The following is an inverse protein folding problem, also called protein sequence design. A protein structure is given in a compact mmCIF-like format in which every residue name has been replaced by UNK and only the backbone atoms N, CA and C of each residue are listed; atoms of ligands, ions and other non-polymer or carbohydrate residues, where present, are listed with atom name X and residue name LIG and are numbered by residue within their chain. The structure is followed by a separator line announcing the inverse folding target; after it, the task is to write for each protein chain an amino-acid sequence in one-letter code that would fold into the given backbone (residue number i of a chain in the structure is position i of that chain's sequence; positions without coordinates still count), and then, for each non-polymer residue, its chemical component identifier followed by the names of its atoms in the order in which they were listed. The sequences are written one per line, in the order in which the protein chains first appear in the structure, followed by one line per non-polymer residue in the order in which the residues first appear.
data_IF_222657902362
#
_entry.id   IF_222657902362
#
_cell.length_a   1.000
_cell.length_b   1.000
_cell.length_c   1.000
_cell.angle_alpha   90.00
_cell.angle_beta   90.00
_cell.angle_gamma   90.00
#
_symmetry.space_group_name_H-M   'P 1'
#
loop_
_entity.id
_entity.type
_entity.pdbx_description
1 polymer ?
#
# COMPACT_ATOMS: atom_id res chain seq x y z
N UNK A 1 -12.15 -5.28 -0.89
CA UNK A 1 -11.31 -5.31 -2.37
C UNK A 1 -10.35 -6.94 -2.62
N UNK A 2 -9.66 -6.97 -1.55
CA UNK A 2 -8.95 -7.99 -2.07
C UNK A 2 -9.35 -9.05 -2.14
N UNK A 3 -10.66 -9.28 -1.35
CA UNK A 3 -11.34 -10.73 -1.14
C UNK A 3 -12.18 -10.67 -2.39
N UNK A 4 -12.50 -9.43 -3.37
CA UNK A 4 -12.90 -9.53 -4.38
C UNK A 4 -12.60 -10.02 -5.30
N UNK A 5 -11.16 -9.72 -5.36
CA UNK A 5 -10.24 -10.04 -6.43
C UNK A 5 -9.76 -10.95 -6.40
N UNK A 6 -9.27 -11.73 -5.16
CA UNK A 6 -8.22 -12.33 -5.22
C UNK A 6 -9.30 -14.16 -4.92
N UNK A 7 -10.91 -14.18 -4.54
CA UNK A 7 -11.54 -14.62 -4.32
C UNK A 7 -11.65 -14.79 -2.64
N UNK A 8 -10.30 -14.33 -2.07
CA UNK A 8 -9.76 -14.88 -0.43
C UNK A 8 -8.31 -14.02 -0.21
N UNK A 9 -7.92 -13.80 0.67
CA UNK A 9 -6.64 -13.35 1.26
C UNK A 9 -5.93 -13.81 0.90
N UNK A 10 -5.71 -15.05 0.67
CA UNK A 10 -4.84 -15.84 0.44
C UNK A 10 -4.63 -16.10 -1.45
N UNK A 11 -5.41 -16.07 -1.86
CA UNK A 11 -5.51 -15.87 -3.16
C UNK A 11 -5.29 -14.45 -4.02
N UNK A 12 -5.45 -13.48 -2.81
CA UNK A 12 -4.99 -12.11 -3.30
C UNK A 12 -3.79 -12.04 -3.05
N UNK A 13 -2.97 -11.98 -2.00
CA UNK A 13 -1.54 -12.62 -1.52
C UNK A 13 -0.68 -13.14 -2.38
N UNK A 14 -1.67 -14.30 -3.32
CA UNK A 14 -0.54 -14.97 -4.07
C UNK A 14 -0.22 -14.11 -5.80
N UNK A 15 -1.56 -13.33 -5.41
CA UNK A 15 -1.70 -12.35 -7.14
C UNK A 15 -0.14 -11.03 -6.39
N UNK A 16 -0.47 -11.17 -5.03
CA UNK A 16 0.71 -9.53 -5.06
C UNK A 16 2.30 -10.32 -5.12
N UNK A 17 2.23 -12.18 -4.42
CA UNK A 17 3.87 -12.59 -4.60
C UNK A 17 4.45 -12.83 -6.33
N UNK A 18 2.77 -12.93 -7.18
CA UNK A 18 3.20 -13.36 -8.52
C UNK A 18 3.67 -11.71 -9.42
N UNK A 19 3.00 -10.70 -8.77
CA UNK A 19 3.90 -9.17 -9.29
C UNK A 19 5.21 -8.85 -8.75
N UNK A 20 5.44 -9.35 -7.36
CA UNK A 20 6.67 -9.24 -7.04
C UNK A 20 7.98 -10.19 -7.83
N UNK A 21 7.46 -11.45 -8.21
CA UNK A 21 8.17 -11.80 -9.06
C UNK A 21 8.58 -11.30 -10.79
N UNK A 22 7.39 -10.94 -11.02
CA UNK A 22 7.20 -10.47 -12.38
C UNK A 22 8.32 -9.05 -12.07
N UNK A 23 8.19 -8.40 -10.96
CA UNK A 23 9.60 -7.11 -10.73
C UNK A 23 10.94 -7.63 -10.75
N UNK A 24 11.06 -9.27 -10.36
CA UNK A 24 12.59 -9.57 -9.73
C UNK A 24 12.54 -9.42 -8.43
N UNK A 25 11.46 -9.04 -7.74
CA UNK A 25 11.91 -8.90 -6.22
C UNK A 25 11.86 -10.68 -5.49
N UNK A 26 13.06 -10.89 -5.84
CA UNK A 26 13.66 -11.77 -4.74
C UNK A 26 13.45 -11.83 -3.25
N UNK A 27 13.52 -11.13 -3.04
CA UNK A 27 13.60 -10.95 -0.74
C UNK A 27 12.08 -10.01 -0.63
N UNK A 28 11.23 -10.72 -1.31
CA UNK A 28 9.81 -10.05 -1.06
C UNK A 28 8.49 -11.08 -1.00
N UNK A 29 7.81 -11.44 0.11
CA UNK A 29 7.03 -12.20 -0.04
C UNK A 29 5.86 -11.74 0.99
N UNK A 30 4.81 -12.03 0.90
CA UNK A 30 3.52 -11.28 1.40
C UNK A 30 3.02 -12.35 1.68
N UNK A 31 1.93 -12.58 2.67
CA UNK A 31 1.43 -13.61 3.76
C UNK A 31 -0.19 -13.18 3.39
N UNK A 32 -0.40 -11.68 3.86
CA UNK A 32 -1.55 -10.97 3.80
C UNK A 32 -1.95 -9.66 3.26
N UNK A 33 -2.81 -9.28 2.49
CA UNK A 33 -2.91 -7.98 1.95
C UNK A 33 -2.95 -6.92 3.03
N UNK A 34 -3.23 -6.77 4.11
CA UNK A 34 -3.08 -6.02 5.24
C UNK A 34 -2.13 -5.56 6.22
N UNK A 35 -0.88 -6.81 6.21
CA UNK A 35 0.42 -6.65 6.55
C UNK A 35 0.58 -7.25 8.01
N UNK A 36 -0.15 -7.36 8.32
CA UNK A 36 -0.32 -8.08 10.06
C UNK A 36 1.31 -9.10 9.75
N UNK A 37 1.82 -8.64 11.12
CA UNK A 37 3.59 -9.57 11.05
C UNK A 37 3.15 -10.84 11.05
N UNK A 38 4.04 -11.78 10.11
CA UNK A 38 4.03 -12.81 10.14
C UNK A 38 5.57 -13.34 9.39
N UNK A 39 6.31 -14.13 10.31
CA UNK A 39 7.53 -14.23 9.63
C UNK A 39 8.02 -14.41 8.43
N UNK A 40 6.99 -15.17 7.73
CA UNK A 40 6.71 -15.19 6.30
C UNK A 40 6.32 -13.98 5.31
N UNK A 41 6.26 -13.03 5.83
CA UNK A 41 5.87 -11.56 5.59
C UNK A 41 6.97 -10.77 5.77
N UNK A 42 7.91 -10.72 4.47
CA UNK A 42 9.31 -9.75 4.35
C UNK A 42 9.51 -8.79 3.01
N UNK A 43 10.10 -8.09 3.46
CA UNK A 43 10.97 -7.06 2.13
C UNK A 43 12.30 -6.40 2.54
N UNK A 44 12.60 -6.33 1.55
CA UNK A 44 13.84 -5.46 2.00
C UNK A 44 13.47 -3.93 1.39
N UNK A 45 14.08 -2.93 1.59
CA UNK A 45 14.13 -2.04 1.86
C UNK A 45 14.51 -1.08 -0.06
N UNK A 46 15.09 -1.74 -0.19
CA UNK A 46 15.22 -1.53 -1.79
C UNK A 46 14.29 -2.09 -2.65
N UNK A 47 13.91 -3.45 -2.50
CA UNK A 47 13.21 -3.85 -2.97
C UNK A 47 11.41 -3.14 -2.91
N UNK A 48 11.62 -2.64 -1.58
CA UNK A 48 10.33 -1.79 -0.81
C UNK A 48 9.77 -0.73 -2.39
N UNK A 49 11.08 -0.01 -2.77
CA UNK A 49 11.48 1.04 -3.36
C UNK A 49 10.88 0.93 -4.71
N UNK A 50 11.72 -0.15 -5.65
CA UNK A 50 11.40 -0.62 -6.82
C UNK A 50 9.69 -0.84 -7.05
N UNK A 51 9.07 -1.29 -5.60
CA UNK A 51 7.37 -1.58 -5.90
C UNK A 51 7.08 -0.31 -5.92
N UNK A 52 7.03 0.15 -5.20
CA UNK A 52 6.41 1.70 -4.59
C UNK A 52 6.80 2.14 -6.06
N UNK A 53 8.07 2.40 -6.74
CA UNK A 53 8.33 3.27 -8.00
C UNK A 53 7.26 2.74 -9.13
N UNK A 54 7.27 1.23 -9.23
CA UNK A 54 6.47 0.98 -10.05
C UNK A 54 4.87 0.99 -10.23
N UNK A 55 4.64 1.16 -8.88
CA UNK A 55 3.00 2.03 -8.57
C UNK A 55 2.84 2.78 -8.63
N UNK A 56 3.69 3.91 -8.33
CA UNK A 56 3.64 5.58 -8.66
C UNK A 56 3.16 5.64 -9.96
N UNK A 57 3.46 4.68 -11.19
CA UNK A 57 3.25 4.73 -12.46
C UNK A 57 2.04 4.75 -12.34
N UNK A 58 1.29 4.14 -11.63
CA UNK A 58 0.00 4.07 -12.05
C UNK A 58 -0.83 5.75 -11.48
N UNK A 59 -2.04 6.47 -12.15
CA UNK A 59 -1.97 7.85 -11.89
C UNK A 59 -3.00 7.77 -10.34
N UNK A 60 -3.52 6.95 -10.65
CA UNK A 60 -4.80 6.81 -9.32
C UNK A 60 -4.14 6.62 -8.26
N UNK A 61 -3.33 5.75 -8.07
CA UNK A 61 -2.13 5.19 -7.12
C UNK A 61 -1.58 6.27 -6.61
N UNK A 62 -1.12 7.58 -7.05
CA UNK A 62 -0.39 7.99 -7.07
C UNK A 62 -0.69 9.28 -6.23
N UNK A 63 -2.19 9.26 -6.79
CA UNK A 63 -2.99 10.62 -6.45
C UNK A 63 -3.63 10.04 -5.01
N UNK A 64 -3.94 8.71 -4.60
CA UNK A 64 -4.92 8.55 -3.62
C UNK A 64 -3.56 8.47 -2.49
N UNK A 65 -2.32 8.24 -2.77
CA UNK A 65 -1.10 7.88 -1.55
C UNK A 65 -0.47 9.97 -1.37
N UNK A 66 -0.62 10.09 -1.98
CA UNK A 66 -0.61 12.19 -2.04
C UNK A 66 -1.91 12.51 -1.27
N UNK A 67 -2.98 12.12 -1.36
CA UNK A 67 -3.46 12.62 -0.46
C UNK A 67 -3.89 12.91 0.63
N UNK A 68 -3.60 14.45 1.21
CA UNK A 68 -3.83 14.94 2.87
C UNK A 68 -4.93 14.32 3.34
N UNK A 69 -5.99 15.14 3.18
CA UNK A 69 -7.57 15.21 3.35
C UNK A 69 -8.41 14.58 2.42
N UNK A 70 -9.54 13.90 2.77
CA UNK A 70 -9.96 13.34 1.96
C UNK A 70 -11.65 13.36 2.77
N UNK A 71 -12.51 13.78 2.15
CA UNK A 71 -13.56 13.80 2.86
C UNK A 71 -15.05 12.44 2.25
N UNK A 72 -15.48 11.35 2.70
CA UNK A 72 -16.23 10.62 2.28
C UNK A 72 -17.38 10.51 2.95
N UNK A 73 -18.61 9.83 2.44
CA UNK A 73 -20.05 9.57 2.54
C UNK A 73 -19.79 8.17 3.13
N UNK A 74 -20.00 7.92 4.25
CA UNK A 74 -20.45 6.12 5.00
C UNK A 74 -21.65 6.70 5.53
N UNK A 75 -22.58 5.64 4.93
CA UNK A 75 -24.39 5.38 5.58
C UNK A 75 -24.84 6.76 5.06
N UNK A 76 -24.66 7.84 4.39
CA UNK A 76 -24.99 8.96 4.19
C UNK A 76 -24.62 9.98 4.96
N UNK A 77 -23.83 9.70 5.93
CA UNK A 77 -22.67 10.75 6.67
C UNK A 77 -21.15 10.93 6.17
N UNK A 78 -21.19 12.06 6.11
CA UNK A 78 -19.81 12.86 6.12
C UNK A 78 -19.28 12.70 6.94
N UNK A 79 -17.56 12.01 6.23
CA UNK A 79 -16.62 11.43 7.20
C UNK A 79 -15.15 12.02 6.63
N UNK A 80 -14.28 13.18 7.47
CA UNK A 80 -13.13 13.71 6.67
C UNK A 80 -11.91 12.36 7.19
N UNK A 81 -10.89 12.20 6.79
CA UNK A 81 -9.94 11.44 6.64
C UNK A 81 -8.86 12.07 6.35
N UNK A 82 -7.76 11.77 7.81
CA UNK A 82 -6.37 12.74 7.40
C UNK A 82 -5.86 11.42 7.02
N UNK A 83 -4.66 11.68 6.22
CA UNK A 83 -3.71 10.74 5.66
C UNK A 83 -2.46 10.84 7.37
N UNK A 84 -2.29 9.39 7.48
CA UNK A 84 -1.26 9.60 8.52
C UNK A 84 0.12 10.04 8.24
N UNK A 85 0.47 10.37 7.20
CA UNK A 85 1.31 10.86 6.78
C UNK A 85 1.85 11.76 6.92
N UNK A 86 2.76 12.41 8.41
CA UNK A 86 2.50 13.60 9.31
C UNK A 86 3.69 14.97 7.74
N UNK A 87 3.92 13.82 7.02
CA UNK A 87 5.24 15.19 5.95
C UNK A 87 4.60 15.50 4.91
N UNK A 88 3.26 14.73 4.19
CA UNK A 88 2.39 15.07 3.76
C UNK A 88 2.03 17.09 3.59
N UNK A 89 2.48 17.57 2.74
CA UNK A 89 2.26 19.23 3.02
C UNK A 89 2.87 19.78 4.12
N UNK A 90 3.61 18.98 4.82
CA UNK A 90 4.57 20.05 5.71
C UNK A 90 5.91 19.66 5.38
N UNK A 91 6.19 18.83 4.34
CA UNK A 91 7.67 18.79 3.89
C UNK A 91 7.41 18.70 2.21
N UNK A 92 8.00 20.03 2.04
CA UNK A 92 8.23 19.70 0.32
C UNK A 92 9.08 18.32 -0.41
N UNK A 93 7.96 18.34 -1.48
CA UNK A 93 8.35 16.81 -2.24
C UNK A 93 8.45 15.67 -1.43
N UNK A 94 7.33 15.41 -0.65
CA UNK A 94 6.71 14.71 0.01
C UNK A 94 5.15 14.48 -0.61
N UNK A 95 5.11 13.01 -1.14
CA UNK A 95 4.30 12.30 -2.17
C UNK A 95 3.25 11.46 -1.86
N UNK A 96 3.68 10.59 -0.78
CA UNK A 96 3.45 9.33 -0.29
C UNK A 96 4.50 8.77 0.30
N UNK A 97 4.35 6.95 0.78
CA UNK A 97 3.15 6.65 0.01
C UNK A 97 2.20 6.05 1.10
N UNK A 98 3.36 4.95 2.59
CA UNK A 98 1.97 4.27 3.47
C UNK A 98 2.98 4.66 4.48
N UNK A 99 2.70 4.54 5.81
CA UNK A 99 2.93 4.76 6.88
C UNK A 99 3.45 3.26 7.60
N UNK A 100 3.94 3.16 8.47
CA UNK A 100 3.79 1.74 8.83
C UNK A 100 4.28 1.57 10.72
N UNK A 101 3.60 0.65 11.55
CA UNK A 101 3.85 0.36 12.48
C UNK A 101 4.29 -1.03 12.71
N UNK A 102 5.47 -1.21 13.76
CA UNK A 102 5.45 -3.10 13.87
C UNK A 102 5.67 -2.90 15.56
N UNK A 103 5.82 -3.97 16.31
CA UNK A 103 6.44 -4.12 17.41
C UNK A 103 7.89 -4.56 17.66
#
# INVERSE_FOLDING_TARGET
MAETIGGNYEGFAELMNKKAQELGLKNTHFVTPHGLDDPKHYTTAKELAILTDYALENEQFAKIVNTRIKTILINGKQKELSNTNELLGNLEGVNGVKTGFTN
#
